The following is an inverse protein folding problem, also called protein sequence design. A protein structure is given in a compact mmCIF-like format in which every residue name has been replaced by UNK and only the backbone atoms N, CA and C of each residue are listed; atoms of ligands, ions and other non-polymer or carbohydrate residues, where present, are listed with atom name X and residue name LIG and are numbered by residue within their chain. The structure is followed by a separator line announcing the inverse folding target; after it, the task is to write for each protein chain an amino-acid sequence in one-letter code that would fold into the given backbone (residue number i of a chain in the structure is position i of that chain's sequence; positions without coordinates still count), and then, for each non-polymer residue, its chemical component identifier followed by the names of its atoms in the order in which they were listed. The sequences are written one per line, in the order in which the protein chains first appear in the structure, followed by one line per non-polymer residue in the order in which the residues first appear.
data_IF_767971179779
#
_entry.id   IF_767971179779
#
_cell.length_a   1.000
_cell.length_b   1.000
_cell.length_c   1.000
_cell.angle_alpha   90.00
_cell.angle_beta   90.00
_cell.angle_gamma   90.00
#
_symmetry.space_group_name_H-M   'P 1'
#
loop_
_entity.id
_entity.type
_entity.pdbx_description
1 polymer ?
#
# COMPACT_ATOMS: atom_id res chain seq x y z
N UNK A 1 31.90 -22.78 -4.52
CA UNK A 1 32.42 -21.43 -3.90
C UNK A 1 31.97 -20.43 -4.45
N UNK A 2 32.57 -19.92 -5.62
CA UNK A 2 32.10 -18.78 -6.55
C UNK A 2 30.76 -18.55 -6.74
N UNK A 3 29.99 -19.51 -6.98
CA UNK A 3 28.30 -19.25 -7.09
C UNK A 3 27.94 -18.78 -5.39
N UNK A 4 28.11 -19.60 -4.78
CA UNK A 4 28.07 -19.34 -2.83
C UNK A 4 28.27 -18.03 -2.36
N UNK A 5 29.53 -17.48 -2.76
CA UNK A 5 30.10 -16.34 -2.33
C UNK A 5 29.25 -15.33 -2.71
N UNK A 6 29.39 -15.04 -4.27
CA UNK A 6 28.66 -13.89 -4.58
C UNK A 6 27.06 -13.95 -3.99
N UNK A 7 26.31 -15.08 -4.10
CA UNK A 7 24.75 -15.44 -3.61
C UNK A 7 25.06 -14.48 -2.30
N UNK A 8 26.03 -14.91 -1.31
CA UNK A 8 25.81 -13.77 -0.10
C UNK A 8 26.13 -12.83 -0.41
N UNK A 9 27.24 -11.93 -1.18
CA UNK A 9 27.31 -11.07 -1.25
C UNK A 9 25.99 -10.21 -1.59
N UNK A 10 26.14 -10.73 -3.17
CA UNK A 10 24.54 -9.92 -3.21
C UNK A 10 23.24 -9.74 -2.49
N UNK A 11 23.06 -11.08 -1.01
CA UNK A 11 21.94 -11.15 -0.73
C UNK A 11 22.08 -10.08 0.38
N UNK A 12 23.75 -10.23 1.00
CA UNK A 12 23.93 -8.72 2.33
C UNK A 12 23.80 -7.58 1.67
N UNK A 13 24.08 -7.23 0.26
CA UNK A 13 23.71 -5.87 -0.26
C UNK A 13 22.29 -5.28 -0.07
N UNK A 14 21.27 -6.43 -0.90
CA UNK A 14 19.57 -6.80 -0.68
C UNK A 14 19.23 -6.22 0.52
N UNK A 15 20.08 -7.26 1.79
CA UNK A 15 19.31 -6.46 3.43
C UNK A 15 19.98 -5.30 3.62
N UNK A 16 21.00 -4.67 3.37
CA UNK A 16 21.54 -3.22 3.34
C UNK A 16 20.64 -2.07 2.55
N UNK A 17 20.65 -2.79 0.95
CA UNK A 17 19.28 -1.61 0.48
C UNK A 17 17.75 -1.58 1.32
N UNK A 18 17.25 -2.78 1.74
CA UNK A 18 16.02 -3.10 1.78
C UNK A 18 16.14 -2.19 3.44
N UNK A 19 17.17 -2.29 4.18
CA UNK A 19 17.35 -1.63 5.51
C UNK A 19 16.95 0.14 5.24
N UNK A 20 17.88 0.61 4.15
CA UNK A 20 17.88 2.17 4.26
C UNK A 20 16.58 2.56 3.45
N UNK A 21 15.99 1.81 2.57
CA UNK A 21 14.61 1.76 1.85
C UNK A 21 13.38 2.14 3.16
N UNK A 22 13.29 0.95 4.14
CA UNK A 22 12.97 1.12 5.13
C UNK A 22 12.76 2.38 6.02
N UNK A 23 13.95 2.42 6.36
CA UNK A 23 14.47 3.69 7.03
C UNK A 23 13.81 5.37 6.20
N UNK A 24 13.76 5.36 4.97
CA UNK A 24 13.59 6.47 4.50
C UNK A 24 11.93 6.36 4.61
N UNK A 25 11.18 5.24 4.26
CA UNK A 25 9.71 5.19 4.39
C UNK A 25 9.25 5.12 5.65
N UNK A 26 9.98 5.12 6.81
CA UNK A 26 9.69 5.40 8.18
C UNK A 26 9.16 6.74 8.24
N UNK A 27 10.33 7.41 7.97
CA UNK A 27 10.02 9.13 8.37
C UNK A 27 8.88 9.55 8.15
N UNK A 28 8.19 9.03 7.17
CA UNK A 28 6.97 9.74 6.32
C UNK A 28 5.44 8.65 6.21
N UNK A 29 5.87 7.64 6.85
CA UNK A 29 4.92 6.40 7.04
C UNK A 29 3.39 6.67 7.65
N UNK A 30 3.40 7.56 8.67
CA UNK A 30 2.24 8.13 9.22
C UNK A 30 1.43 8.53 8.41
N UNK A 31 1.55 9.79 7.53
CA UNK A 31 1.28 11.07 6.56
C UNK A 31 0.70 10.04 5.42
N UNK A 32 1.70 9.30 4.93
CA UNK A 32 0.96 8.32 3.93
C UNK A 32 -0.12 7.55 3.96
N UNK A 33 0.17 6.61 5.15
CA UNK A 33 -1.11 6.04 5.65
C UNK A 33 -2.62 6.68 5.96
N UNK A 34 -2.15 7.78 6.68
CA UNK A 34 -3.82 8.87 6.63
C UNK A 34 -3.86 9.53 5.60
N UNK A 35 -3.60 9.50 4.55
CA UNK A 35 -3.53 9.99 3.29
C UNK A 35 -4.09 9.05 2.70
N UNK A 36 -3.91 7.83 2.63
CA UNK A 36 -4.22 6.31 1.88
C UNK A 36 -5.49 6.03 2.35
N UNK A 37 -6.13 6.13 4.00
CA UNK A 37 -7.16 6.18 4.58
C UNK A 37 -8.40 7.27 4.48
N UNK A 38 -7.66 8.38 4.54
CA UNK A 38 -8.52 9.12 4.25
C UNK A 38 -9.10 9.05 2.81
N UNK A 39 -8.43 8.98 1.99
CA UNK A 39 -8.98 8.76 0.47
C UNK A 39 -9.10 7.78 0.14
N UNK A 40 -9.37 6.66 0.85
CA UNK A 40 -10.40 5.68 0.76
C UNK A 40 -11.83 5.91 1.34
N UNK A 41 -11.84 6.57 2.52
CA UNK A 41 -13.07 7.09 3.57
C UNK A 41 -13.89 8.30 2.03
N UNK A 42 -12.86 9.13 1.74
CA UNK A 42 -13.62 10.06 0.94
C UNK A 42 -14.27 9.25 -0.36
N UNK A 43 -13.98 8.19 -0.92
CA UNK A 43 -14.36 7.58 -2.04
C UNK A 43 -15.78 6.87 -1.34
N UNK A 44 -16.63 6.98 -0.23
CA UNK A 44 -17.68 6.25 0.79
C UNK A 44 -18.59 7.43 1.11
N UNK A 45 -17.94 8.72 1.44
CA UNK A 45 -19.05 9.54 1.89
C UNK A 45 -19.80 10.37 0.85
N UNK A 46 -19.60 10.62 -0.64
CA UNK A 46 -20.47 11.03 -1.23
C UNK A 46 -21.95 10.59 -1.37
N UNK A 47 -22.96 10.65 -1.29
CA UNK A 47 -24.36 9.92 -1.51
C UNK A 47 -24.66 9.33 -3.00
N UNK A 48 -24.11 8.24 -3.66
CA UNK A 48 -23.37 8.30 -4.73
C UNK A 48 -24.09 6.51 -4.68
N UNK A 49 -23.39 5.93 -3.77
CA UNK A 49 -22.82 4.22 -4.19
C UNK A 49 -22.90 3.64 -2.33
N UNK A 50 -24.15 4.19 -1.71
CA UNK A 50 -24.85 3.20 -0.34
C UNK A 50 -24.94 2.10 -0.53
N UNK A 51 -25.21 1.41 -1.27
CA UNK A 51 -25.46 0.03 -2.14
C UNK A 51 -24.30 -0.74 -2.22
N UNK A 52 -23.75 -1.67 -1.46
CA UNK A 52 -22.77 -2.37 -1.90
C UNK A 52 -23.31 -3.52 -3.48
N UNK A 53 -22.01 -3.89 -3.60
CA UNK A 53 -22.19 -4.74 -5.31
C UNK A 53 -22.56 -5.91 -4.50
N UNK A 54 -23.93 -6.66 -5.05
CA UNK A 54 -24.12 -6.33 -6.44
C UNK A 54 -25.49 -5.79 -6.45
N UNK A 55 -25.90 -5.14 -5.28
CA UNK A 55 -26.99 -4.33 -4.72
C UNK A 55 -27.35 -2.88 -5.74
N UNK A 56 -25.96 -2.29 -6.04
CA UNK A 56 -25.27 -1.00 -6.46
C UNK A 56 -26.49 -1.50 -8.30
N UNK A 57 -26.23 -2.81 -8.81
CA UNK A 57 -27.25 -2.46 -9.85
C UNK A 57 -28.86 -2.14 -10.08
N UNK A 58 -29.33 -2.61 -8.98
CA UNK A 58 -30.58 -2.24 -9.02
C UNK A 58 -31.34 -1.13 -8.93
N UNK A 59 -31.66 -0.45 -10.01
CA UNK A 59 -31.83 1.03 -10.06
C UNK A 59 -32.62 1.59 -8.73
N UNK A 60 -32.36 2.23 -8.17
CA UNK A 60 -33.49 2.43 -7.21
C UNK A 60 -34.04 3.23 -7.68
N UNK A 61 -35.66 3.31 -6.97
CA UNK A 61 -37.02 3.83 -7.43
C UNK A 61 -36.88 5.54 -6.91
N UNK A 62 -35.94 6.35 -7.27
CA UNK A 62 -35.39 7.65 -7.58
C UNK A 62 -35.49 8.44 -9.27
#
# INVERSE_FOLDING_TARGET
IYITTSIIILLNMLIAMLSNSFSSVSSNVEVEWRFARSREMLKYIPKGRTLPPPFNLIPSPK
#
